data_IF_212017226517
#
_entry.id   IF_212017226517
#
_cell.length_a   1.000
_cell.length_b   1.000
_cell.length_c   1.000
_cell.angle_alpha   90.00
_cell.angle_beta   90.00
_cell.angle_gamma   90.00
#
_symmetry.space_group_name_H-M   'P 1'
#
loop_
_entity.id
_entity.type
_entity.pdbx_description
1 polymer ?
#
# COMPACT_ATOMS: atom_id res chain seq x y z
N UNK A 1 1.93 -4.20 12.32
CA UNK A 1 0.55 -4.42 12.86
C UNK A 1 -0.52 -4.65 12.17
N UNK A 2 -1.37 -5.97 12.79
CA UNK A 2 -2.50 -6.01 11.71
C UNK A 2 -3.90 -5.85 12.59
N UNK A 3 -3.96 -4.94 14.03
CA UNK A 3 -4.31 -4.95 15.00
C UNK A 3 -5.45 -3.24 14.93
N UNK A 4 -5.63 -2.91 13.95
CA UNK A 4 -5.82 -1.51 13.43
C UNK A 4 -7.70 -2.13 13.07
N UNK A 5 -7.65 -2.95 11.90
CA UNK A 5 -8.54 -3.42 11.51
C UNK A 5 -9.51 -3.99 12.74
N UNK A 6 -9.07 -4.80 13.77
CA UNK A 6 -9.75 -4.90 14.67
C UNK A 6 -11.03 -3.97 15.94
N UNK A 7 -10.52 -3.31 15.59
CA UNK A 7 -10.97 -2.08 16.53
C UNK A 7 -12.48 -1.27 15.38
N UNK A 8 -12.83 -1.37 13.93
CA UNK A 8 -13.55 -1.19 13.17
C UNK A 8 -12.90 0.32 12.96
N UNK A 9 -11.77 0.70 12.78
CA UNK A 9 -11.30 2.00 12.54
C UNK A 9 -10.99 2.01 11.08
N UNK A 10 -11.41 2.91 10.93
CA UNK A 10 -11.49 3.32 9.11
C UNK A 10 -9.66 3.42 9.21
N UNK A 11 -8.67 1.91 8.76
CA UNK A 11 -7.59 1.98 8.33
C UNK A 11 -7.16 2.36 6.45
N UNK A 12 -6.24 3.22 6.01
CA UNK A 12 -5.48 3.31 4.99
C UNK A 12 -4.34 3.04 5.31
N UNK A 13 -3.77 2.52 3.83
CA UNK A 13 -2.46 2.24 3.64
C UNK A 13 -1.88 2.52 2.16
N UNK A 14 -0.70 3.35 2.58
CA UNK A 14 0.11 3.92 1.68
C UNK A 14 1.34 3.63 1.45
N UNK A 15 1.82 3.06 0.05
CA UNK A 15 2.75 2.96 -0.37
C UNK A 15 3.67 3.72 -0.73
N UNK A 16 4.72 4.35 -0.54
CA UNK A 16 5.84 5.89 -0.64
C UNK A 16 6.92 5.34 -0.78
N UNK A 17 7.55 6.17 -1.38
CA UNK A 17 8.96 5.87 -2.17
C UNK A 17 9.31 4.60 -2.08
N UNK A 18 10.11 4.06 -1.31
CA UNK A 18 10.43 2.29 -1.58
C UNK A 18 9.28 1.06 -1.20
N UNK A 19 8.51 1.97 -0.31
CA UNK A 19 7.50 0.92 -0.17
C UNK A 19 6.69 0.45 -1.53
N UNK A 20 6.79 1.50 -2.54
CA UNK A 20 6.08 0.70 -3.72
C UNK A 20 6.57 -0.40 -4.36
N UNK A 21 7.40 -1.13 -4.14
CA UNK A 21 8.55 -2.41 -4.17
C UNK A 21 7.23 -3.44 -3.68
N UNK A 22 6.71 -3.56 -2.50
CA UNK A 22 6.46 -4.43 -2.13
C UNK A 22 4.70 -4.68 -2.94
N UNK A 23 4.65 -4.12 -4.15
CA UNK A 23 3.34 -3.80 -4.69
C UNK A 23 4.04 -4.48 -5.96
N UNK A 24 5.08 -4.95 -6.55
CA UNK A 24 5.88 -5.61 -7.72
C UNK A 24 5.71 -6.58 -7.78
N UNK A 25 5.18 -6.78 -8.93
CA UNK A 25 4.41 -8.54 -9.30
C UNK A 25 5.64 -8.88 -9.69
N UNK A 26 5.02 -10.55 -9.03
CA UNK A 26 5.45 -11.75 -9.21
C UNK A 26 7.15 -11.87 -8.57
N UNK A 27 7.08 -11.72 -7.20
CA UNK A 27 7.57 -11.35 -6.33
C UNK A 27 8.40 -12.81 -5.42
N UNK A 28 9.62 -13.67 -5.82
CA UNK A 28 10.03 -15.01 -5.39
C UNK A 28 10.48 -14.88 -4.28
N UNK A 29 10.08 -14.60 -3.11
CA UNK A 29 10.60 -14.43 -1.57
C UNK A 29 11.14 -15.53 -0.86
N UNK A 30 10.35 -16.88 -1.90
CA UNK A 30 10.84 -18.09 -1.22
C UNK A 30 12.48 -18.55 -1.93
N UNK A 31 12.82 -17.89 -3.09
CA UNK A 31 14.04 -17.78 -3.32
C UNK A 31 15.31 -17.62 -2.12
N UNK A 32 14.95 -16.66 -1.37
CA UNK A 32 15.54 -15.96 -0.70
C UNK A 32 15.11 -16.32 0.73
N UNK A 33 14.36 -17.80 1.22
CA UNK A 33 13.86 -18.18 2.33
C UNK A 33 12.60 -17.01 3.15
N UNK A 34 12.50 -15.85 2.75
CA UNK A 34 11.41 -15.14 2.95
C UNK A 34 10.29 -15.32 3.26
N UNK A 35 9.17 -14.84 3.80
CA UNK A 35 7.91 -14.69 3.70
C UNK A 35 7.30 -14.10 2.72
N UNK A 36 6.41 -14.62 2.28
CA UNK A 36 5.59 -14.12 1.69
C UNK A 36 5.19 -13.16 1.57
N UNK A 37 4.80 -12.07 1.30
CA UNK A 37 4.22 -10.72 1.97
C UNK A 37 2.44 -10.49 0.92
N UNK A 38 2.70 -11.18 -0.30
CA UNK A 38 1.75 -10.54 -1.34
C UNK A 38 0.34 -11.23 -0.77
N UNK A 39 0.82 -12.51 0.29
CA UNK A 39 -0.73 -13.24 0.46
C UNK A 39 -1.32 -12.78 1.71
N UNK A 40 -0.40 -11.72 2.14
CA UNK A 40 -0.90 -10.55 3.41
C UNK A 40 -1.71 -9.64 2.97
N UNK A 41 -0.86 -9.12 1.71
CA UNK A 41 -1.88 -7.82 0.92
C UNK A 41 -3.36 -8.37 0.48
N UNK A 42 -3.17 -9.08 0.06
CA UNK A 42 -4.44 -9.98 -0.74
C UNK A 42 -5.43 -9.56 0.80
N UNK A 43 -4.83 -10.25 1.98
CA UNK A 43 -5.97 -10.43 3.46
C UNK A 43 -6.06 -9.36 3.82
N UNK A 44 -5.75 -8.06 3.74
CA UNK A 44 -5.81 -6.86 4.04
C UNK A 44 -7.40 -6.31 3.87
N UNK A 45 -7.94 -6.37 3.02
CA UNK A 45 -9.38 -6.27 2.86
C UNK A 45 -10.61 -7.09 3.87
N UNK A 46 -10.13 -8.57 4.01
CA UNK A 46 -10.94 -9.34 5.18
C UNK A 46 -10.43 -8.89 6.41
N UNK A 47 -9.39 -8.21 6.82
CA UNK A 47 -9.18 -7.34 7.69
C UNK A 47 -9.68 -5.73 8.24
N UNK A 48 -10.62 -5.42 7.00
CA UNK A 48 -11.13 -3.76 6.95
C UNK A 48 -10.33 -2.68 6.34
N UNK A 49 -9.35 -3.60 6.08
CA UNK A 49 -8.26 -2.29 5.03
C UNK A 49 -8.23 -2.60 3.90
N UNK A 50 -9.55 -1.27 3.60
CA UNK A 50 -10.00 -1.36 2.13
C UNK A 50 -9.44 -0.16 1.45
N UNK A 51 -8.86 0.60 2.24
CA UNK A 51 -8.34 1.77 1.94
C UNK A 51 -7.02 1.72 1.26
N UNK A 52 -6.93 1.56 0.01
CA UNK A 52 -5.37 1.02 -0.49
C UNK A 52 -5.00 2.31 -0.84
N UNK A 53 -3.53 2.63 -0.98
CA UNK A 53 -3.79 4.22 -2.08
C UNK A 53 -1.68 3.98 -2.33
N UNK A 54 -0.94 3.96 -3.30
CA UNK A 54 0.11 4.23 -4.18
C UNK A 54 0.87 5.91 -4.58
N UNK A 55 1.59 5.65 -3.95
CA UNK A 55 2.41 7.07 -4.52
C UNK A 55 2.90 7.26 -6.44
N UNK A 56 1.71 7.59 -7.47
CA UNK A 56 2.13 7.37 -8.96
C UNK A 56 3.54 8.15 -9.06
N UNK A 57 4.39 9.39 -8.13
CA UNK A 57 5.81 9.88 -8.67
C UNK A 57 6.40 8.42 -8.16
N UNK A 58 6.17 7.72 -6.79
CA UNK A 58 7.38 7.02 -6.53
C UNK A 58 7.52 5.92 -7.25
N UNK A 59 6.26 5.13 -7.86
CA UNK A 59 6.12 4.26 -8.98
C UNK A 59 6.79 4.20 -10.41
N UNK A 60 6.39 5.93 -10.56
CA UNK A 60 7.11 5.98 -11.99
C UNK A 60 8.76 6.15 -11.61
N UNK A 61 9.32 6.76 -10.83
CA UNK A 61 10.92 6.64 -10.66
C UNK A 61 11.19 5.88 -10.51
N UNK A 62 10.41 4.30 -10.16
CA UNK A 62 10.85 3.04 -10.01
C UNK A 62 11.09 2.27 -11.03
N UNK A 63 10.33 2.95 -11.87
CA UNK A 63 9.77 1.91 -13.71
C UNK A 63 8.64 0.78 -12.77
N UNK A 64 7.70 1.10 -12.11
CA UNK A 64 7.03 -0.16 -11.91
C UNK A 64 5.20 0.72 -12.11
N UNK A 65 4.80 0.03 -12.94
CA UNK A 65 4.16 0.65 -14.12
C UNK A 65 2.68 0.34 -13.52
N UNK A 66 1.80 1.49 -13.57
CA UNK A 66 0.84 0.97 -12.86
C UNK A 66 -0.51 -0.16 -13.26
N UNK A 67 -0.25 -0.68 -14.43
CA UNK A 67 -0.88 -2.02 -15.03
C UNK A 67 -0.12 -2.99 -14.31
N UNK A 68 0.34 -2.99 -13.22
CA UNK A 68 0.94 -4.27 -12.91
C UNK A 68 0.53 -3.77 -11.38
N UNK A 69 -0.42 -3.13 -11.01
CA UNK A 69 -0.98 -3.01 -9.63
C UNK A 69 -1.89 -3.43 -9.60
N UNK A 70 -2.44 -3.92 -8.33
CA UNK A 70 -4.15 -4.52 -8.37
C UNK A 70 -5.48 -3.29 -8.23
N UNK A 71 -6.00 -3.77 -9.45
CA UNK A 71 -7.48 -2.44 -9.47
C UNK A 71 -7.71 -1.73 -8.01
N UNK A 72 -7.65 -2.81 -6.77
CA UNK A 72 -8.02 -1.99 -5.61
C UNK A 72 -7.34 -0.90 -4.76
N UNK A 73 -5.74 -0.19 -6.04
CA UNK A 73 -4.35 0.15 -5.22
C UNK A 73 -5.34 1.55 -6.48
N UNK A 74 -5.66 2.75 -5.40
CA UNK A 74 -5.82 3.93 -5.86
C UNK A 74 -4.43 4.50 -5.85
N UNK A 75 -3.80 4.90 -7.03
CA UNK A 75 -2.83 6.23 -7.75
C UNK A 75 -2.62 7.73 -7.32
N UNK A 76 -2.04 8.23 -6.35
CA UNK A 76 -1.73 9.44 -6.12
C UNK A 76 -0.88 9.78 -6.36
N UNK A 77 -0.52 10.94 -7.59
CA UNK A 77 0.38 11.87 -8.28
C UNK A 77 0.63 13.23 -8.12
N UNK A 78 -0.63 14.07 -6.98
CA UNK A 78 -0.11 15.41 -6.82
C UNK A 78 0.25 15.46 -5.29
N UNK A 79 1.37 16.25 -5.21
CA UNK A 79 1.30 16.77 -3.58
C UNK A 79 -0.33 17.41 -3.01
N UNK A 80 -1.17 17.48 -4.05
CA UNK A 80 -2.28 17.76 -2.97
C UNK A 80 -2.95 16.70 -2.47
N UNK A 81 -3.02 15.58 -3.58
CA UNK A 81 -4.01 14.51 -3.05
C UNK A 81 -3.26 13.84 -2.29
N UNK A 82 -1.94 13.34 -1.87
CA UNK A 82 -1.12 13.17 -0.54
C UNK A 82 -1.21 14.01 0.68
N UNK A 83 -1.25 15.14 0.82
CA UNK A 83 -1.85 16.23 1.56
C UNK A 83 -3.61 16.31 1.95
N UNK A 84 -4.31 16.15 1.00
CA UNK A 84 -5.71 15.63 1.72
C UNK A 84 -5.90 14.58 1.85
N UNK A 85 -4.96 13.15 1.72
CA UNK A 85 -4.80 12.00 2.36
C UNK A 85 -4.77 11.75 3.65
N UNK A 86 -3.76 12.23 3.52
CA UNK A 86 -2.75 12.67 5.05
C UNK A 86 -3.96 13.53 6.03
N UNK A 87 -4.63 14.31 5.72
CA UNK A 87 -5.92 15.53 6.28
C UNK A 87 -6.85 14.69 7.10
N UNK A 88 -7.19 13.77 5.91
CA UNK A 88 -8.18 12.69 6.57
C UNK A 88 -8.11 11.70 7.68
N UNK A 89 -7.02 11.33 8.09
CA UNK A 89 -6.78 10.85 9.25
C UNK A 89 -5.85 11.03 10.15
N UNK A 90 -6.30 10.67 11.52
CA UNK A 90 -6.41 11.59 12.59
C UNK A 90 -4.46 11.06 13.31
N UNK A 91 -4.35 9.75 12.67
CA UNK A 91 -3.30 9.55 12.85
C UNK A 91 -2.12 8.72 11.85
N UNK A 92 -1.01 8.93 11.70
CA UNK A 92 -0.48 8.46 10.77
C UNK A 92 0.43 8.00 11.42
N UNK A 93 1.25 6.82 11.19
CA UNK A 93 1.96 5.43 10.96
C UNK A 93 3.02 5.10 9.97
N UNK A 94 4.84 5.68 10.44
CA UNK A 94 5.68 5.47 9.25
C UNK A 94 6.43 4.02 9.87
N UNK A 95 6.69 3.22 8.78
CA UNK A 95 7.25 1.76 9.04
C UNK A 95 8.81 1.55 8.34
#
# INVERSE_FOLDING_TARGET
>A
MLAGGAFDLSVGLLFLDDGVFQLSPKQLPAALQQKDLTANLKALSMFGVEDLYACGQSLTERGIPASALSEEISQLYTRSELSALFDRYDEVITI
#
